data_IF_551941868112
#
_entry.id   IF_551941868112
#
_cell.length_a   1.000
_cell.length_b   1.000
_cell.length_c   1.000
_cell.angle_alpha   90.00
_cell.angle_beta   90.00
_cell.angle_gamma   90.00
#
_symmetry.space_group_name_H-M   'P 1'
#
loop_
_entity.id
_entity.type
_entity.pdbx_description
1 polymer ?
#
# COMPACT_ATOMS: atom_id res chain seq x y z
N UNK A 1 -14.60 -12.05 29.08
CA UNK A 1 -14.22 -10.82 28.95
C UNK A 1 -12.58 -10.90 27.71
N UNK A 2 -13.56 -9.42 26.68
CA UNK A 2 -12.47 -9.93 26.18
C UNK A 2 -11.07 -9.75 25.91
N UNK A 3 -10.06 -10.11 25.43
CA UNK A 3 -8.88 -9.55 25.70
C UNK A 3 -8.36 -8.92 24.44
N UNK A 4 -7.81 -7.60 24.61
CA UNK A 4 -7.19 -6.69 23.90
C UNK A 4 -5.37 -6.55 24.18
N UNK A 5 -4.91 -6.78 22.68
CA UNK A 5 -3.68 -6.37 22.58
C UNK A 5 -3.12 -5.50 21.69
N UNK A 6 -2.29 -4.54 21.92
CA UNK A 6 -2.24 -3.52 20.96
C UNK A 6 -0.97 -4.37 19.79
N UNK A 7 -0.89 -3.34 18.60
CA UNK A 7 0.34 -4.13 17.84
C UNK A 7 1.00 -2.11 17.57
N UNK A 8 1.71 -2.52 17.27
CA UNK A 8 2.39 -1.43 16.44
C UNK A 8 2.09 -0.81 15.14
N UNK A 9 1.97 -0.13 14.51
CA UNK A 9 1.13 0.74 13.55
C UNK A 9 2.78 0.74 12.58
N UNK A 10 2.78 0.56 11.39
CA UNK A 10 3.06 0.73 10.60
C UNK A 10 3.10 2.65 9.84
N UNK A 11 4.10 3.07 9.71
CA UNK A 11 4.32 4.89 8.97
C UNK A 11 5.38 4.42 7.86
N UNK A 12 5.05 5.65 6.98
CA UNK A 12 5.80 5.72 5.69
C UNK A 12 7.06 6.38 6.65
N UNK A 13 8.24 6.21 6.19
CA UNK A 13 9.38 6.77 6.52
C UNK A 13 10.11 7.83 5.78
N UNK A 14 9.59 8.92 6.84
CA UNK A 14 9.44 10.56 6.18
C UNK A 14 11.33 10.48 5.31
N UNK A 15 12.05 9.82 5.47
CA UNK A 15 13.37 9.99 5.11
C UNK A 15 13.48 9.21 3.81
N UNK A 16 12.88 8.40 3.17
CA UNK A 16 12.83 7.91 1.92
C UNK A 16 11.73 8.01 1.06
N UNK A 17 10.55 9.17 1.75
CA UNK A 17 9.55 9.40 0.47
C UNK A 17 9.59 11.22 0.36
N UNK A 18 9.64 11.77 -0.75
CA UNK A 18 9.74 13.26 -0.61
C UNK A 18 8.50 14.14 -0.01
N UNK A 19 7.49 13.37 -0.09
CA UNK A 19 6.15 14.31 0.09
C UNK A 19 5.36 12.95 0.46
N UNK A 20 4.54 13.25 1.62
CA UNK A 20 3.14 12.19 1.73
C UNK A 20 2.18 12.15 1.04
N UNK A 21 1.67 13.31 0.70
CA UNK A 21 1.07 13.71 -0.34
C UNK A 21 1.12 12.78 -1.63
N UNK A 22 2.01 12.33 -2.42
CA UNK A 22 2.38 11.78 -3.33
C UNK A 22 2.89 10.11 -2.96
N UNK A 23 2.10 10.03 -2.22
CA UNK A 23 2.59 8.50 -1.87
C UNK A 23 1.11 7.60 -1.15
N UNK A 24 0.27 8.83 -0.91
CA UNK A 24 -1.47 8.11 0.05
C UNK A 24 -2.22 8.82 -1.25
N UNK A 25 -3.58 8.14 -0.97
CA UNK A 25 -4.95 8.16 -1.80
C UNK A 25 -6.03 8.88 -1.15
N UNK A 26 -6.79 9.00 -1.66
CA UNK A 26 -8.35 9.38 -1.01
C UNK A 26 -8.93 7.66 -0.79
N UNK A 27 -10.32 7.90 0.04
CA UNK A 27 -10.84 6.43 0.34
C UNK A 27 -10.70 5.46 -0.95
N UNK A 28 -10.72 4.35 -0.75
CA UNK A 28 -10.93 3.39 -2.59
C UNK A 28 -12.07 3.86 -2.76
N UNK A 29 -13.15 4.17 -1.95
CA UNK A 29 -14.78 3.40 -2.26
C UNK A 29 -15.17 4.78 -3.60
N UNK A 30 -14.45 6.24 -3.67
CA UNK A 30 -14.03 6.77 -4.65
C UNK A 30 -13.27 7.39 -5.91
N UNK A 31 -12.70 6.31 -5.64
CA UNK A 31 -11.02 6.08 -6.72
C UNK A 31 -11.39 5.24 -7.59
N UNK A 32 -11.66 6.04 -9.03
CA UNK A 32 -12.34 5.48 -10.54
C UNK A 32 -11.17 4.73 -11.02
N UNK A 33 -10.68 3.86 -12.15
CA UNK A 33 -9.84 3.15 -12.47
C UNK A 33 -8.75 4.01 -13.21
N UNK A 34 -9.00 5.43 -13.62
CA UNK A 34 -8.45 6.43 -14.41
C UNK A 34 -7.36 7.34 -12.91
N UNK A 35 -8.29 7.25 -12.19
CA UNK A 35 -7.09 7.89 -10.36
C UNK A 35 -6.28 6.56 -10.23
N UNK A 36 -6.59 5.24 -9.80
CA UNK A 36 -6.14 4.50 -9.70
C UNK A 36 -4.59 4.00 -10.56
N UNK A 37 -4.70 4.02 -11.98
CA UNK A 37 -3.55 4.15 -12.95
C UNK A 37 -2.96 5.42 -12.89
N UNK A 38 -3.60 6.62 -12.29
CA UNK A 38 -2.57 8.07 -12.27
C UNK A 38 -1.71 7.37 -10.46
N UNK A 39 -2.08 7.13 -9.59
CA UNK A 39 -1.66 7.13 -8.50
C UNK A 39 -0.71 5.74 -8.57
N UNK A 40 -0.89 5.07 -9.08
CA UNK A 40 0.47 3.90 -9.58
C UNK A 40 1.19 4.51 -10.35
N UNK A 41 1.08 5.57 -11.60
CA UNK A 41 2.19 6.44 -12.10
C UNK A 41 2.48 7.46 -11.36
N UNK A 42 2.00 7.61 -10.38
CA UNK A 42 2.92 8.80 -9.45
C UNK A 42 4.05 8.79 -9.18
N UNK A 43 3.95 7.38 -7.90
CA UNK A 43 4.88 7.05 -6.75
C UNK A 43 5.19 5.24 -7.15
N UNK A 44 6.03 5.07 -7.51
CA UNK A 44 6.35 3.94 -7.12
C UNK A 44 5.74 2.87 -5.34
N UNK A 45 5.73 4.12 -4.55
CA UNK A 45 5.88 3.09 -3.07
C UNK A 45 4.16 4.21 -2.86
N UNK A 46 3.38 5.06 -3.64
CA UNK A 46 2.01 4.90 -3.05
C UNK A 46 1.43 4.05 -2.83
N UNK A 47 0.39 3.93 -1.56
CA UNK A 47 -0.40 2.96 -0.95
C UNK A 47 -1.58 2.42 -1.91
N UNK A 48 -2.29 3.02 -3.10
CA UNK A 48 -2.53 2.63 -3.92
C UNK A 48 -2.37 1.30 -4.06
N UNK A 49 -1.37 0.52 -4.33
CA UNK A 49 -0.93 -0.88 -4.18
C UNK A 49 -1.18 -2.06 -3.01
N UNK A 50 -1.92 -1.17 -2.11
CA UNK A 50 -2.21 -2.07 -1.31
C UNK A 50 -3.13 -1.73 -1.04
N UNK A 51 -4.02 -0.80 -0.91
CA UNK A 51 -5.36 -0.37 -0.75
C UNK A 51 -6.23 -1.05 -2.05
N UNK A 52 -6.26 -0.76 -3.07
CA UNK A 52 -6.37 -0.99 -4.22
C UNK A 52 -6.03 -0.80 -5.25
N UNK A 53 -5.01 -2.36 -5.29
CA UNK A 53 -4.32 -2.68 -6.38
C UNK A 53 -4.95 -3.16 -7.83
N UNK A 54 -4.21 -3.14 -8.72
CA UNK A 54 -4.45 -3.15 -9.98
C UNK A 54 -4.94 -5.05 -10.41
N UNK A 55 -5.98 -5.02 -11.23
CA UNK A 55 -6.70 -6.39 -11.49
C UNK A 55 -5.85 -6.67 -13.29
N UNK A 56 -5.58 -7.97 -12.85
CA UNK A 56 -5.36 -8.42 -14.61
C UNK A 56 -6.05 -9.18 -15.21
N UNK A 57 -6.08 -9.82 -16.03
CA UNK A 57 -7.14 -10.72 -16.56
C UNK A 57 -6.28 -12.43 -16.21
N UNK A 58 -5.09 -12.53 -16.06
CA UNK A 58 -4.13 -13.40 -15.93
C UNK A 58 -4.46 -14.01 -14.00
N UNK A 59 -5.11 -12.73 -13.54
CA UNK A 59 -4.96 -12.76 -12.37
C UNK A 59 -5.32 -14.52 -12.02
N UNK A 60 -5.53 -14.86 -10.57
CA UNK A 60 -5.79 -16.26 -10.14
C UNK A 60 -5.94 -16.53 -8.66
N UNK A 61 -5.74 -17.53 -7.88
CA UNK A 61 -6.13 -17.75 -6.78
C UNK A 61 -4.45 -17.70 -5.94
N UNK A 62 -3.38 -17.77 -6.50
CA UNK A 62 -2.17 -17.68 -6.51
C UNK A 62 -1.46 -16.10 -6.67
N UNK A 63 -2.10 -15.45 -7.69
CA UNK A 63 -1.28 -14.78 -8.19
C UNK A 63 -2.70 -13.70 -8.35
N UNK A 64 -3.01 -12.67 -7.69
CA UNK A 64 -3.92 -11.33 -8.15
C UNK A 64 -2.76 -10.35 -7.13
N UNK A 65 -4.15 -9.35 -6.89
CA UNK A 65 -3.92 -7.56 -6.48
C UNK A 65 -3.64 -8.03 -5.00
N UNK A 66 -4.13 -9.09 -4.00
CA UNK A 66 -4.00 -9.41 -2.72
C UNK A 66 -2.48 -9.93 -2.72
N UNK A 67 -1.84 -10.64 -3.38
CA UNK A 67 -0.68 -11.49 -3.65
C UNK A 67 0.23 -10.50 -3.88
N UNK A 68 -0.11 -9.51 -4.48
CA UNK A 68 1.12 -8.15 -5.25
C UNK A 68 0.78 -7.37 -3.80
N UNK A 69 -0.07 -7.46 -3.17
CA UNK A 69 -0.14 -6.01 -1.81
C UNK A 69 0.71 -6.73 -0.73
N UNK A 70 1.00 -8.28 -1.08
CA UNK A 70 1.26 -8.78 0.08
C UNK A 70 3.05 -8.51 -0.20
N UNK A 71 3.56 -8.57 -1.52
CA UNK A 71 4.95 -8.83 -1.61
C UNK A 71 5.65 -7.23 -1.54
N UNK A 72 3.97 -6.31 -1.85
CA UNK A 72 4.84 -4.93 -1.41
C UNK A 72 5.04 -4.40 -0.30
N UNK A 73 4.19 -4.47 0.72
CA UNK A 73 4.00 -4.75 2.09
C UNK A 73 5.54 -5.32 2.90
N UNK A 74 5.59 -6.72 2.34
CA UNK A 74 7.31 -6.83 3.17
C UNK A 74 8.27 -6.11 2.26
N UNK A 75 8.00 -5.73 0.89
CA UNK A 75 9.40 -5.16 0.20
C UNK A 75 9.61 -4.13 1.00
N UNK A 76 8.36 -3.28 1.41
CA UNK A 76 8.27 -1.89 1.81
C UNK A 76 8.98 -1.76 3.14
N UNK A 77 8.56 -2.87 3.93
CA UNK A 77 9.31 -2.67 5.26
C UNK A 77 10.74 -3.41 5.01
N UNK A 78 10.87 -4.62 4.52
CA UNK A 78 12.39 -4.52 4.18
C UNK A 78 13.22 -3.85 3.71
N UNK A 79 13.05 -2.49 2.84
CA UNK A 79 14.03 -1.68 2.57
C UNK A 79 13.29 -0.20 3.54
N UNK A 80 12.59 -0.17 4.31
CA UNK A 80 12.58 0.38 5.12
C UNK A 80 11.66 1.88 5.02
N UNK A 81 10.60 1.56 3.51
CA UNK A 81 9.81 2.33 3.25
C UNK A 81 8.78 2.88 4.25
N UNK A 82 8.52 1.87 4.79
CA UNK A 82 7.66 1.52 6.13
C UNK A 82 7.86 0.99 7.48
N UNK A 83 7.68 1.59 8.65
CA UNK A 83 8.55 1.94 9.65
C UNK A 83 7.92 1.54 10.95
N UNK A 84 7.64 0.72 11.69
CA UNK A 84 7.02 0.25 12.81
C UNK A 84 7.03 1.93 13.96
N UNK A 85 6.29 1.91 14.25
CA UNK A 85 5.81 3.49 15.23
C UNK A 85 6.95 3.04 16.73
N UNK A 86 7.29 3.87 16.79
CA UNK A 86 8.29 4.04 18.23
C UNK A 86 7.27 3.36 19.48
#
# INVERSE_FOLDING_TARGET
MARIIPFKGLRYNQKKIGSLASVVTPPYDIIDEASQARYYAENPVNIIRLELGLEFPQDNANNNRYTRSAHYLEKWIEDETLVYEE
#
